data_IF_285239344862
#
_entry.id   IF_285239344862
#
_cell.length_a   1.000
_cell.length_b   1.000
_cell.length_c   1.000
_cell.angle_alpha   90.00
_cell.angle_beta   90.00
_cell.angle_gamma   90.00
#
_symmetry.space_group_name_H-M   'P 1'
#
loop_
_entity.id
_entity.type
_entity.pdbx_description
1 polymer ?
#
# COMPACT_ATOMS: atom_id res chain seq x y z
N UNK A 1 -11.82 -3.11 16.29
CA UNK A 1 -10.52 -3.47 17.46
C UNK A 1 -9.93 -1.66 17.44
N UNK A 2 -9.92 -1.27 16.32
CA UNK A 2 -9.41 0.26 16.05
C UNK A 2 -9.83 1.18 17.27
N UNK A 3 -12.12 1.08 16.73
CA UNK A 3 -12.50 2.27 17.37
C UNK A 3 -12.70 1.86 18.74
N UNK A 4 -12.47 0.70 19.67
CA UNK A 4 -12.56 0.63 21.10
C UNK A 4 -11.25 1.31 21.55
N UNK A 5 -9.75 1.30 21.16
CA UNK A 5 -9.00 1.80 21.16
C UNK A 5 -9.06 3.39 21.48
N UNK A 6 -9.82 3.75 20.02
CA UNK A 6 -10.25 5.56 20.30
C UNK A 6 -11.20 6.03 21.38
N UNK A 7 -12.57 5.05 21.58
CA UNK A 7 -13.29 5.11 22.49
C UNK A 7 -12.55 5.36 23.93
N UNK A 8 -11.25 4.14 23.86
CA UNK A 8 -10.64 4.27 25.49
C UNK A 8 -9.80 5.60 25.54
N UNK A 9 -9.55 6.37 24.51
CA UNK A 9 -8.43 7.25 24.18
C UNK A 9 -7.06 6.65 24.80
N UNK A 10 -6.72 5.57 24.21
CA UNK A 10 -5.48 5.10 24.20
C UNK A 10 -5.29 6.21 23.05
N UNK A 11 -5.04 6.34 22.39
CA UNK A 11 -4.70 7.52 21.56
C UNK A 11 -3.66 8.07 21.46
N UNK A 12 -3.64 8.53 22.86
CA UNK A 12 -2.57 9.55 23.50
C UNK A 12 -1.51 9.37 24.21
N UNK A 13 -1.33 7.68 24.32
CA UNK A 13 -0.15 7.22 25.08
C UNK A 13 1.11 7.36 23.46
N UNK A 14 0.59 7.09 22.54
CA UNK A 14 1.53 7.15 21.35
C UNK A 14 2.21 8.84 21.16
N UNK A 15 1.95 9.43 22.04
CA UNK A 15 2.01 11.03 21.50
C UNK A 15 3.94 10.88 22.40
N UNK A 16 3.90 10.06 23.66
CA UNK A 16 5.44 9.90 24.46
C UNK A 16 6.22 9.08 23.39
N UNK A 17 5.83 8.89 21.90
CA UNK A 17 6.84 8.21 20.99
C UNK A 17 8.20 9.16 20.50
N UNK A 18 9.43 9.00 20.83
CA UNK A 18 10.48 9.69 19.95
C UNK A 18 10.49 9.78 18.83
N UNK A 19 10.67 11.52 18.70
CA UNK A 19 10.95 11.32 16.64
C UNK A 19 11.46 10.56 15.75
N UNK A 20 12.64 9.75 16.97
CA UNK A 20 13.72 8.59 16.04
C UNK A 20 12.81 7.33 15.65
N UNK A 21 11.76 7.02 16.01
CA UNK A 21 10.99 5.81 16.32
C UNK A 21 9.97 5.84 14.80
N UNK A 22 9.23 7.58 14.66
CA UNK A 22 8.92 8.13 13.54
C UNK A 22 9.38 8.12 12.32
N UNK A 23 10.31 8.94 12.35
CA UNK A 23 11.58 8.31 11.51
C UNK A 23 11.89 7.03 10.64
N UNK A 24 12.10 6.21 11.75
CA UNK A 24 12.46 4.96 11.65
C UNK A 24 11.49 4.13 11.13
N UNK A 25 10.11 4.45 11.35
CA UNK A 25 8.93 3.80 10.56
C UNK A 25 8.75 4.66 9.07
N UNK A 26 9.29 5.51 8.96
CA UNK A 26 8.83 6.19 7.86
C UNK A 26 10.16 5.42 6.43
N UNK A 27 10.88 5.42 7.43
CA UNK A 27 12.37 5.01 6.46
C UNK A 27 12.06 3.33 5.71
N UNK A 28 11.47 2.50 7.04
CA UNK A 28 10.79 0.81 7.00
C UNK A 28 10.16 1.30 5.96
N UNK A 29 9.04 1.87 6.13
CA UNK A 29 8.00 2.14 4.68
C UNK A 29 8.39 2.59 3.83
N UNK A 30 9.45 3.42 3.60
CA UNK A 30 10.00 3.62 1.89
C UNK A 30 10.56 2.46 1.39
N UNK A 31 11.26 1.78 2.76
CA UNK A 31 12.03 0.52 2.15
C UNK A 31 11.79 -0.41 1.61
N UNK A 32 10.23 -0.95 2.63
CA UNK A 32 9.19 -1.71 1.72
C UNK A 32 8.87 -1.77 0.60
N UNK A 33 8.10 -0.69 0.46
CA UNK A 33 7.62 0.14 -0.90
C UNK A 33 8.87 0.11 -2.08
N UNK A 34 9.94 0.38 -1.68
CA UNK A 34 11.25 0.15 -3.03
C UNK A 34 11.33 -1.16 -3.32
N UNK A 35 11.99 -2.12 -1.98
CA UNK A 35 11.98 -3.63 -2.47
C UNK A 35 10.83 -4.37 -2.95
N UNK A 36 9.32 -4.35 -2.74
CA UNK A 36 8.54 -4.12 -3.50
C UNK A 36 8.49 -4.26 -4.42
N UNK A 37 8.70 -2.66 -5.20
CA UNK A 37 8.52 -2.35 -6.51
C UNK A 37 9.84 -3.29 -7.59
N UNK A 38 11.13 -3.34 -6.71
CA UNK A 38 11.80 -4.54 -7.45
C UNK A 38 11.62 -5.83 -7.52
N UNK A 39 10.69 -6.35 -6.33
CA UNK A 39 10.16 -7.59 -6.47
C UNK A 39 9.00 -7.73 -7.37
N UNK A 40 8.44 -6.72 -7.62
CA UNK A 40 7.65 -6.66 -8.95
C UNK A 40 8.11 -6.83 -10.34
N UNK A 41 8.91 -6.31 -10.38
CA UNK A 41 9.66 -5.81 -11.19
C UNK A 41 10.87 -6.96 -12.18
N UNK A 42 11.12 -7.29 -11.21
CA UNK A 42 11.95 -8.44 -11.59
C UNK A 42 11.25 -9.87 -11.62
N UNK A 43 10.45 -10.02 -10.86
CA UNK A 43 9.67 -11.10 -10.69
C UNK A 43 10.43 -12.09 -9.54
N UNK A 44 11.23 -11.60 -8.42
CA UNK A 44 12.01 -12.52 -8.16
C UNK A 44 12.16 -11.68 -6.67
N UNK A 45 12.22 -12.43 -5.40
CA UNK A 45 12.65 -11.70 -4.37
C UNK A 45 14.09 -11.51 -4.27
N UNK A 46 14.40 -10.43 -3.89
CA UNK A 46 15.39 -9.40 -3.03
C UNK A 46 16.74 -10.50 -3.02
N UNK A 47 17.54 -10.46 -3.42
CA UNK A 47 18.66 -11.67 -3.33
C UNK A 47 19.67 -11.04 -3.65
N UNK A 48 21.24 -11.86 -3.74
CA UNK A 48 22.32 -11.10 -3.55
C UNK A 48 22.51 -11.73 -5.58
N UNK A 49 21.87 -12.77 -5.73
CA UNK A 49 21.54 -13.11 -7.31
C UNK A 49 21.40 -12.16 -8.13
N UNK A 50 19.92 -11.30 -7.85
CA UNK A 50 18.78 -10.59 -8.50
C UNK A 50 19.91 -9.39 -8.36
N UNK A 51 20.76 -8.86 -7.14
CA UNK A 51 21.97 -8.12 -7.63
C UNK A 51 22.64 -8.25 -8.47
N UNK A 52 23.36 -9.40 -8.70
CA UNK A 52 24.05 -9.43 -9.77
C UNK A 52 23.72 -9.80 -11.46
N UNK A 53 22.56 -10.46 -11.37
CA UNK A 53 21.97 -10.41 -12.64
C UNK A 53 21.59 -9.01 -13.16
N UNK A 54 21.32 -7.85 -12.18
CA UNK A 54 20.86 -6.51 -12.65
C UNK A 54 21.92 -6.15 -13.20
N UNK A 55 22.89 -6.20 -12.23
CA UNK A 55 24.51 -5.48 -12.78
C UNK A 55 25.13 -6.70 -14.11
N UNK A 56 25.01 -7.29 -14.66
CA UNK A 56 25.19 -8.12 -15.41
C UNK A 56 24.25 -7.65 -16.79
N UNK A 57 23.51 -7.09 -16.49
CA UNK A 57 22.54 -6.02 -17.46
C UNK A 57 21.47 -7.04 -18.10
N UNK A 58 20.89 -8.04 -16.99
CA UNK A 58 19.62 -8.83 -17.21
C UNK A 58 18.67 -7.59 -16.26
N UNK A 59 17.21 -7.52 -17.19
CA UNK A 59 16.22 -6.43 -16.65
C UNK A 59 16.61 -4.87 -16.67
N UNK A 60 17.76 -4.64 -17.37
CA UNK A 60 18.45 -3.40 -17.23
C UNK A 60 17.32 -2.57 -18.25
N UNK A 61 16.64 -2.87 -19.66
CA UNK A 61 15.43 -2.15 -19.94
C UNK A 61 14.61 -1.90 -18.77
N UNK A 62 14.13 -2.47 -18.42
CA UNK A 62 12.54 -2.17 -17.73
C UNK A 62 13.36 -1.12 -16.13
N UNK A 63 14.16 -1.19 -15.84
CA UNK A 63 15.00 -0.54 -14.47
C UNK A 63 15.06 0.51 -15.31
N UNK A 64 15.99 0.97 -16.56
CA UNK A 64 15.73 2.36 -16.85
C UNK A 64 14.19 2.61 -17.13
N UNK A 65 13.31 2.21 -17.58
CA UNK A 65 12.00 2.49 -17.79
C UNK A 65 11.44 2.94 -16.93
N UNK A 66 11.85 2.01 -15.47
CA UNK A 66 11.09 2.62 -14.55
C UNK A 66 11.59 3.32 -13.53
N UNK A 67 13.33 3.55 -13.73
CA UNK A 67 13.78 5.49 -13.44
C UNK A 67 13.54 5.97 -13.76
N UNK A 68 13.46 6.35 -15.13
CA UNK A 68 12.66 7.18 -15.89
C UNK A 68 11.30 8.11 -15.56
N UNK A 69 10.66 6.56 -15.47
CA UNK A 69 9.05 7.51 -14.64
C UNK A 69 9.07 7.58 -13.34
N UNK A 70 10.20 6.94 -12.32
CA UNK A 70 10.08 7.54 -11.13
C UNK A 70 10.65 9.03 -11.07
N UNK A 71 11.43 9.77 -12.10
CA UNK A 71 12.18 10.82 -11.98
C UNK A 71 11.24 11.73 -12.71
N UNK A 72 10.23 11.16 -13.73
CA UNK A 72 9.16 12.12 -14.32
C UNK A 72 8.15 12.35 -12.96
N UNK A 73 7.96 11.37 -12.03
CA UNK A 73 6.82 11.54 -11.08
C UNK A 73 7.66 12.08 -10.09
N UNK A 74 8.91 12.36 -9.67
CA UNK A 74 9.38 13.12 -8.97
C UNK A 74 9.67 14.66 -8.90
N UNK A 75 9.81 15.32 -10.71
CA UNK A 75 9.62 16.05 -11.35
C UNK A 75 8.45 16.60 -10.90
N UNK A 76 7.31 15.94 -11.20
CA UNK A 76 5.96 16.42 -11.04
C UNK A 76 5.65 16.81 -10.38
N UNK A 77 5.80 16.11 -8.43
CA UNK A 77 5.69 16.54 -6.92
C UNK A 77 6.48 18.08 -6.95
N UNK A 78 7.51 18.47 -7.65
CA UNK A 78 7.75 20.04 -7.43
C UNK A 78 7.39 21.11 -8.57
N UNK A 79 6.20 20.65 -9.33
CA UNK A 79 5.52 21.28 -10.49
C UNK A 79 4.44 22.05 -9.66
N UNK A 80 4.34 22.94 -9.67
CA UNK A 80 3.43 23.66 -9.15
C UNK A 80 1.71 23.58 -9.87
N UNK A 81 1.65 22.52 -10.65
CA UNK A 81 0.01 22.63 -11.08
C UNK A 81 -0.50 20.64 -10.23
N UNK A 82 -1.27 20.66 -9.54
CA UNK A 82 -1.58 19.90 -8.42
C UNK A 82 -1.68 18.53 -9.80
N UNK A 83 -2.38 18.48 -10.69
CA UNK A 83 -2.77 17.44 -11.90
C UNK A 83 -1.32 17.16 -12.23
N UNK A 84 -0.33 17.38 -12.36
CA UNK A 84 1.06 17.05 -12.99
C UNK A 84 1.22 15.33 -12.54
N UNK A 85 1.18 15.15 -11.39
CA UNK A 85 1.15 14.13 -10.58
C UNK A 85 0.48 12.70 -11.49
N UNK A 86 -0.90 12.86 -11.25
CA UNK A 86 -1.83 12.21 -11.51
C UNK A 86 -1.69 11.92 -13.46
N UNK A 87 -1.60 13.32 -14.04
CA UNK A 87 -1.11 13.31 -15.28
C UNK A 87 -0.47 12.57 -15.85
N UNK A 88 1.03 12.68 -15.50
CA UNK A 88 2.42 12.04 -15.79
C UNK A 88 1.97 10.19 -15.38
N UNK A 89 1.07 9.78 -14.54
CA UNK A 89 1.03 9.19 -14.08
C UNK A 89 0.31 8.24 -15.17
N UNK A 90 -0.79 8.11 -15.66
CA UNK A 90 -1.53 8.24 -16.51
C UNK A 90 -0.99 8.04 -17.83
N UNK A 91 -0.43 8.73 -18.68
CA UNK A 91 0.57 8.89 -19.65
C UNK A 91 1.81 7.78 -19.77
N UNK A 92 2.19 7.55 -18.13
CA UNK A 92 3.28 6.60 -18.42
C UNK A 92 2.75 5.20 -18.64
N UNK A 93 1.04 4.57 -17.81
CA UNK A 93 0.57 3.72 -17.96
C UNK A 93 0.16 3.27 -19.33
N UNK A 94 0.02 4.47 -19.84
CA UNK A 94 -0.66 4.63 -22.01
C UNK A 94 0.24 4.20 -22.55
N UNK A 95 1.00 4.81 -21.86
CA UNK A 95 2.89 4.82 -23.23
C UNK A 95 2.59 3.18 -22.75
N UNK A 96 2.97 2.68 -21.70
CA UNK A 96 3.65 0.82 -21.73
C UNK A 96 2.34 0.54 -22.00
N UNK A 97 1.57 0.29 -22.43
CA UNK A 97 0.41 -0.46 -22.68
C UNK A 97 0.28 0.01 -24.43
N UNK A 98 0.69 0.63 -25.00
CA UNK A 98 0.54 1.48 -26.36
C UNK A 98 2.37 0.65 -26.38
N UNK A 99 3.01 0.94 -26.15
CA UNK A 99 4.50 0.43 -26.34
C UNK A 99 4.62 -0.89 -26.31
N UNK A 100 3.72 -1.90 -25.36
CA UNK A 100 3.68 -3.32 -25.55
C UNK A 100 2.60 -3.18 -27.02
N UNK A 101 1.68 -2.55 -27.11
CA UNK A 101 1.17 -2.81 -28.89
C UNK A 101 1.89 -2.81 -29.58
N UNK A 102 2.60 -1.87 -29.81
CA UNK A 102 3.38 -1.61 -31.08
C UNK A 102 4.62 -1.93 -31.19
N UNK A 103 5.31 -2.94 -30.07
CA UNK A 103 5.87 -4.48 -30.39
C UNK A 103 5.45 -5.58 -30.61
N UNK A 104 4.09 -5.17 -30.79
CA UNK A 104 3.54 -6.74 -31.41
C UNK A 104 3.61 -7.88 -30.09
N UNK A 105 3.85 -7.80 -29.25
CA UNK A 105 3.79 -8.80 -28.15
C UNK A 105 2.31 -9.05 -27.66
N UNK A 106 2.35 -10.29 -27.61
CA UNK A 106 1.03 -10.81 -27.15
C UNK A 106 0.80 -10.41 -25.59
N UNK A 107 -0.46 -10.27 -25.40
CA UNK A 107 -0.47 -9.87 -23.86
C UNK A 107 0.12 -11.29 -22.64
N UNK A 108 -0.05 -12.25 -23.01
CA UNK A 108 0.25 -13.56 -22.19
C UNK A 108 1.68 -13.54 -21.69
N UNK A 109 2.60 -13.29 -23.33
CA UNK A 109 3.89 -12.83 -23.60
C UNK A 109 4.52 -11.67 -22.22
N UNK A 110 4.06 -10.74 -22.71
CA UNK A 110 3.73 -9.11 -21.88
C UNK A 110 3.75 -9.14 -20.58
N UNK A 111 2.51 -10.42 -20.31
CA UNK A 111 2.72 -10.75 -18.65
C UNK A 111 3.54 -11.53 -18.15
N UNK A 112 4.03 -12.22 -18.91
CA UNK A 112 5.51 -13.08 -18.49
C UNK A 112 6.43 -12.37 -18.55
N UNK A 113 6.74 -11.58 -19.36
CA UNK A 113 8.07 -10.84 -19.40
C UNK A 113 8.17 -10.10 -18.36
N UNK A 114 7.12 -9.59 -17.66
CA UNK A 114 6.56 -8.56 -16.78
C UNK A 114 6.74 -6.66 -16.72
N UNK A 115 6.52 -6.69 -18.41
CA UNK A 115 5.78 -5.55 -18.91
C UNK A 115 4.42 -5.43 -18.63
N UNK A 116 3.78 -6.53 -18.57
CA UNK A 116 2.17 -5.96 -17.86
C UNK A 116 2.11 -7.10 -16.71
N UNK A 117 1.10 -6.21 -15.67
CA UNK A 117 0.65 -6.86 -14.31
C UNK A 117 0.03 -7.96 -14.85
N UNK A 118 0.67 -9.49 -14.06
CA UNK A 118 0.16 -10.49 -14.03
C UNK A 118 -0.98 -10.62 -13.15
N UNK A 119 -1.71 -10.43 -13.08
CA UNK A 119 -3.28 -10.35 -12.26
C UNK A 119 -3.96 -11.68 -12.65
N UNK A 120 -3.71 -12.52 -11.56
CA UNK A 120 -4.45 -14.16 -11.68
C UNK A 120 -6.28 -13.76 -12.24
N UNK A 121 -6.37 -14.60 -13.21
CA UNK A 121 -8.03 -14.59 -13.23
C UNK A 121 -8.88 -14.87 -11.98
N UNK A 122 -8.96 -13.55 -11.48
CA UNK A 122 -10.04 -13.64 -10.45
C UNK A 122 -11.69 -13.85 -11.24
N UNK A 123 -12.00 -14.81 -10.33
CA UNK A 123 -13.73 -14.94 -10.84
C UNK A 123 -14.45 -13.80 -10.07
N UNK A 124 -14.74 -12.59 -10.67
CA UNK A 124 -15.51 -11.78 -10.15
C UNK A 124 -17.00 -12.40 -9.37
N UNK A 125 -16.60 -13.59 -8.99
CA UNK A 125 -17.88 -13.88 -7.98
C UNK A 125 -17.31 -13.46 -6.60
N UNK A 126 -17.52 -12.49 -5.97
CA UNK A 126 -17.34 -11.96 -4.89
C UNK A 126 -18.64 -12.05 -4.19
N UNK A 127 -18.77 -13.16 -3.90
CA UNK A 127 -19.47 -13.89 -3.08
C UNK A 127 -19.54 -12.72 -2.03
N UNK A 128 -20.51 -11.81 -1.71
CA UNK A 128 -20.86 -11.21 -0.93
C UNK A 128 -21.11 -11.46 0.46
N UNK A 129 -20.43 -11.68 1.80
CA UNK A 129 -20.54 -12.75 2.70
C UNK A 129 -21.55 -12.80 3.21
N UNK A 130 -23.08 -12.33 3.22
CA UNK A 130 -24.13 -12.59 3.51
C UNK A 130 -25.02 -13.58 2.33
N UNK A 131 -24.63 -13.37 1.33
CA UNK A 131 -25.05 -14.54 0.27
C UNK A 131 -24.74 -15.77 0.45
N UNK A 132 -23.31 -16.37 1.23
CA UNK A 132 -23.19 -17.47 1.25
C UNK A 132 -23.53 -18.04 2.57
N UNK A 133 -24.16 -19.33 2.31
CA UNK A 133 -24.78 -20.06 3.49
C UNK A 133 -23.81 -20.72 3.85
N UNK A 134 -22.49 -19.86 4.21
CA UNK A 134 -21.41 -20.89 5.37
C UNK A 134 -21.08 -21.26 6.93
N UNK A 135 -22.54 -21.25 7.13
CA UNK A 135 -22.76 -22.19 8.49
C UNK A 135 -21.58 -22.89 8.89
N UNK A 136 -21.51 -23.54 7.76
CA UNK A 136 -21.10 -24.83 8.11
C UNK A 136 -19.51 -24.94 7.85
N UNK A 137 -18.73 -23.52 7.28
CA UNK A 137 -17.56 -23.34 6.82
C UNK A 137 -16.58 -22.46 8.27
N UNK A 138 -17.18 -22.00 9.15
CA UNK A 138 -16.72 -21.07 10.07
C UNK A 138 -17.18 -22.33 11.36
N UNK A 139 -15.41 -22.91 11.54
CA UNK A 139 -15.25 -23.39 12.68
C UNK A 139 -15.20 -22.60 13.75
N UNK A 140 -15.52 -22.89 14.81
CA UNK A 140 -15.14 -21.55 15.99
C UNK A 140 -13.65 -21.97 16.85
N UNK A 141 -13.25 -23.12 16.41
CA UNK A 141 -12.21 -23.45 17.52
C UNK A 141 -11.13 -22.99 16.63
N UNK A 142 -11.05 -23.21 14.94
CA UNK A 142 -9.80 -22.31 14.21
C UNK A 142 -10.06 -20.93 14.39
N UNK A 143 -11.14 -20.30 14.53
CA UNK A 143 -11.22 -18.16 14.88
C UNK A 143 -10.29 -18.56 16.10
N UNK A 144 -10.64 -19.69 17.39
CA UNK A 144 -9.91 -19.41 18.75
C UNK A 144 -8.19 -19.84 18.64
N UNK A 145 -8.04 -20.94 17.86
CA UNK A 145 -6.61 -21.24 17.54
C UNK A 145 -5.74 -20.54 17.35
N UNK A 146 -6.10 -19.26 16.14
CA UNK A 146 -5.57 -18.22 15.77
C UNK A 146 -5.50 -16.77 16.51
N UNK A 147 -6.24 -16.84 17.48
CA UNK A 147 -6.49 -15.42 18.70
C UNK A 147 -4.90 -14.71 18.64
N UNK A 148 -4.09 -15.28 19.16
CA UNK A 148 -2.43 -14.77 19.15
C UNK A 148 -2.04 -14.18 17.92
N UNK A 149 -2.43 -14.21 16.27
CA UNK A 149 -2.57 -14.05 15.51
C UNK A 149 -3.00 -12.84 15.14
N UNK A 150 -4.23 -12.98 15.36
CA UNK A 150 -5.54 -11.55 15.65
C UNK A 150 -5.36 -10.45 16.35
N UNK A 151 -4.73 -10.56 17.84
CA UNK A 151 -3.92 -9.86 18.46
C UNK A 151 -2.97 -9.65 18.02
N UNK A 152 -1.93 -9.78 17.73
CA UNK A 152 -0.44 -9.49 17.00
C UNK A 152 -1.08 -8.30 15.49
N UNK A 153 -1.93 -8.90 14.85
CA UNK A 153 -2.63 -8.30 13.74
C UNK A 153 -3.15 -7.09 13.77
N UNK A 154 -3.98 -6.87 14.87
CA UNK A 154 -4.04 -5.92 15.65
C UNK A 154 -3.54 -4.66 16.11
N UNK A 155 -2.54 -5.52 16.88
CA UNK A 155 -1.88 -3.93 17.32
C UNK A 155 -0.87 -3.86 16.17
N UNK A 156 -0.26 -4.54 14.96
CA UNK A 156 0.29 -4.00 14.31
C UNK A 156 -0.27 -2.90 13.02
N UNK A 157 -1.96 -3.30 13.41
CA UNK A 157 -2.63 -2.32 12.43
C UNK A 157 -2.38 -0.86 13.21
N UNK A 158 -3.24 -0.82 14.37
CA UNK A 158 -3.16 0.28 15.76
C UNK A 158 -1.42 1.21 15.73
N UNK A 159 -0.99 0.07 15.43
CA UNK A 159 0.98 0.74 16.04
C UNK A 159 0.89 1.88 14.25
N UNK A 160 0.78 0.63 13.31
CA UNK A 160 0.81 1.07 11.72
C UNK A 160 0.16 2.61 11.63
N UNK A 161 -1.53 2.70 12.04
CA UNK A 161 -2.32 3.93 11.73
C UNK A 161 -1.99 4.75 12.73
N UNK A 162 -1.70 4.76 14.19
CA UNK A 162 -1.15 5.84 14.94
C UNK A 162 0.35 6.67 14.48
N UNK A 163 1.62 5.72 14.25
CA UNK A 163 2.83 5.99 13.30
C UNK A 163 2.34 6.69 12.01
N UNK A 164 1.78 6.10 11.23
CA UNK A 164 1.16 7.26 10.07
C UNK A 164 0.54 8.60 10.30
N UNK A 165 -0.23 8.35 11.44
CA UNK A 165 -0.88 9.89 11.34
C UNK A 165 0.15 10.98 12.24
N UNK A 166 1.17 10.34 13.25
CA UNK A 166 1.95 11.22 13.57
C UNK A 166 2.95 11.89 12.78
N UNK A 167 2.94 10.52 11.48
CA UNK A 167 4.36 11.14 10.47
C UNK A 167 3.44 12.38 9.52
N UNK A 168 2.29 12.18 9.22
CA UNK A 168 1.69 13.41 8.90
C UNK A 168 1.23 14.60 9.81
N UNK A 169 1.04 14.79 10.75
CA UNK A 169 1.07 15.85 12.08
C UNK A 169 2.89 16.36 11.84
N UNK A 170 3.68 15.71 11.58
CA UNK A 170 4.96 16.18 11.44
C UNK A 170 4.88 16.80 10.10
N UNK A 171 4.47 16.04 9.16
CA UNK A 171 4.92 17.16 7.32
C UNK A 171 3.69 18.61 7.61
N UNK A 172 2.58 17.94 8.07
CA UNK A 172 1.31 19.01 7.56
C UNK A 172 1.67 20.10 8.44
N UNK A 173 2.40 19.97 9.56
CA UNK A 173 2.55 20.96 11.06
C UNK A 173 0.97 21.02 11.84
N UNK A 174 0.11 20.30 11.66
CA UNK A 174 -1.32 20.26 12.25
C UNK A 174 -1.26 19.37 13.18
N UNK A 175 -2.36 19.78 14.09
CA UNK A 175 -2.17 18.90 15.40
C UNK A 175 -3.79 17.84 15.13
N UNK A 176 -3.26 16.55 15.14
CA UNK A 176 -4.46 15.64 14.65
C UNK A 176 -5.22 15.50 15.61
N UNK A 177 -6.34 14.95 16.00
CA UNK A 177 -7.37 14.04 17.06
C UNK A 177 -6.93 12.34 16.72
N UNK A 178 -5.95 12.18 17.36
CA UNK A 178 -5.51 10.48 17.61
C UNK A 178 -6.77 9.72 17.60
N UNK A 179 -7.59 10.23 18.45
CA UNK A 179 -8.79 8.92 19.12
C UNK A 179 -9.84 9.35 17.91
N UNK A 180 -9.83 10.09 17.49
CA UNK A 180 -10.74 10.67 16.29
C UNK A 180 -10.55 9.64 15.17
N UNK A 181 -9.61 9.64 14.72
CA UNK A 181 -8.63 9.16 13.66
C UNK A 181 -8.92 7.39 13.98
N UNK A 182 -8.76 7.38 14.90
CA UNK A 182 -8.94 5.73 15.60
C UNK A 182 -10.18 5.03 15.05
N UNK A 183 -11.38 6.33 15.93
CA UNK A 183 -12.97 5.79 15.74
C UNK A 183 -13.29 5.58 14.43
N UNK A 184 -12.74 6.57 13.54
CA UNK A 184 -12.79 7.01 11.68
C UNK A 184 -12.66 5.58 11.18
N UNK A 185 -11.33 5.72 11.54
CA UNK A 185 -10.34 3.85 10.93
C UNK A 185 -11.27 2.70 11.37
N UNK A 186 -11.56 2.96 12.46
CA UNK A 186 -12.17 1.38 13.04
C UNK A 186 -13.84 1.14 12.31
N UNK A 187 -14.00 2.41 12.50
CA UNK A 187 -15.55 2.40 11.28
C UNK A 187 -15.51 1.85 10.15
N UNK A 188 -14.95 2.38 9.55
CA UNK A 188 -14.48 2.28 7.69
C UNK A 188 -14.02 0.79 8.09
N UNK A 189 -13.32 0.28 8.93
CA UNK A 189 -12.60 -0.95 8.84
C UNK A 189 -13.63 -2.18 8.88
N UNK A 190 -14.96 -1.77 9.81
CA UNK A 190 -16.71 -2.02 10.40
C UNK A 190 -17.12 -2.49 8.83
N UNK A 191 -17.28 -0.94 8.41
CA UNK A 191 -18.24 -1.17 7.27
C UNK A 191 -17.92 -1.92 6.06
N UNK A 192 -16.34 -2.12 5.76
CA UNK A 192 -15.59 -2.67 4.73
C UNK A 192 -15.55 -3.86 4.92
N UNK A 193 -15.34 -4.45 6.09
CA UNK A 193 -15.87 -5.90 6.51
C UNK A 193 -16.57 -6.56 6.35
N UNK A 194 -18.02 -5.35 6.71
CA UNK A 194 -19.48 -5.90 6.32
C UNK A 194 -19.30 -6.40 4.94
N UNK A 195 -19.10 -5.30 4.46
CA UNK A 195 -19.09 -5.54 2.94
C UNK A 195 -18.05 -6.37 2.14
N UNK A 196 -17.41 -7.40 2.99
CA UNK A 196 -16.30 -8.09 1.97
C UNK A 196 -15.14 -7.48 1.66
N UNK A 197 -15.18 -6.58 1.91
CA UNK A 197 -13.66 -5.89 1.70
C UNK A 197 -12.37 -6.46 2.67
N UNK A 198 -11.54 -5.45 2.41
CA UNK A 198 -9.98 -5.64 3.03
C UNK A 198 -9.63 -4.81 4.17
N UNK A 199 -9.17 -5.27 5.20
CA UNK A 199 -8.85 -4.10 6.36
C UNK A 199 -8.45 -3.09 5.34
N UNK A 200 -8.40 -2.02 5.96
CA UNK A 200 -7.63 -0.68 5.10
C UNK A 200 -6.85 0.36 6.74
N UNK A 201 -5.46 0.65 5.83
CA UNK A 201 -4.77 1.86 6.86
C UNK A 201 -5.12 2.68 5.93
N UNK A 202 -4.86 4.18 7.02
CA UNK A 202 -4.43 5.65 6.85
C UNK A 202 -2.95 5.51 6.09
N UNK A 203 -3.30 5.85 4.83
CA UNK A 203 -1.82 6.00 3.59
C UNK A 203 -1.13 7.46 3.69
N UNK A 204 0.16 7.60 4.06
CA UNK A 204 0.41 9.09 4.59
C UNK A 204 1.04 9.67 3.16
N UNK A 205 1.45 8.55 2.30
CA UNK A 205 1.95 9.45 0.86
C UNK A 205 0.12 9.70 0.46
N UNK A 206 -0.90 9.24 0.25
CA UNK A 206 -1.61 9.60 -0.30
C UNK A 206 -2.34 10.57 0.47
N UNK A 207 -2.67 11.00 1.67
CA UNK A 207 -2.89 11.92 2.33
C UNK A 207 -2.25 12.98 2.08
N UNK A 208 -0.96 12.90 2.42
CA UNK A 208 -0.32 13.87 2.29
C UNK A 208 -0.50 14.75 0.38
N UNK A 209 -0.28 13.69 0.09
CA UNK A 209 -0.79 14.01 -2.12
C UNK A 209 -2.45 14.74 -1.44
N UNK A 210 -3.11 14.11 -1.85
CA UNK A 210 -4.02 14.89 -1.22
C UNK A 210 -4.43 16.12 -0.83
N UNK A 211 -3.33 16.35 0.79
CA UNK A 211 -3.33 17.42 1.00
C UNK A 211 -2.84 18.78 0.19
N UNK A 212 -1.82 18.04 -0.38
CA UNK A 212 -1.28 19.33 -1.14
C UNK A 212 -1.83 19.75 -2.46
N UNK A 213 -3.15 18.49 -3.02
CA UNK A 213 -3.83 19.24 -4.01
C UNK A 213 -4.69 20.66 -3.85
N UNK A 214 -5.17 20.19 -2.64
CA UNK A 214 -6.41 21.45 -2.12
C UNK A 214 -7.43 20.46 -1.22
#
# INVERSE_FOLDING_TARGET
>A
TSYLFGALKLGRWIRFMPYPVIGGFMAASGWFLFSGAIRIFAQEPLSFQLLSDIASGRHMEKLVVGVLIALMLHGAQRARYPLAFPAILVTCIIATVAGVFFAGLPPDVARASGWLLNIPPTSLDMPLPWLIDRRSLIDPYTIFRFSGQYVALITVIVATLLLSIMALEVETKNDIDLDHELKLNGLANLVSGVAGGNVGTLSVSRTFFSYRMG
#
